data_IF_700074405872
#
_entry.id   IF_700074405872
#
_cell.length_a   1.000
_cell.length_b   1.000
_cell.length_c   1.000
_cell.angle_alpha   90.00
_cell.angle_beta   90.00
_cell.angle_gamma   90.00
#
_symmetry.space_group_name_H-M   'P 1'
#
loop_
_entity.id
_entity.type
_entity.pdbx_description
1 polymer ?
#
# COMPACT_ATOMS: atom_id res chain seq x y z
N UNK A 1 -2.48 -30.46 -19.10
CA UNK A 1 -1.55 -29.24 -19.41
C UNK A 1 -2.12 -27.41 -18.81
N UNK A 2 -2.90 -27.71 -17.77
CA UNK A 2 -3.31 -26.54 -17.64
C UNK A 2 -2.11 -25.82 -16.50
N UNK A 3 -1.13 -26.26 -16.11
CA UNK A 3 -0.21 -25.96 -15.06
C UNK A 3 0.72 -25.22 -15.92
N UNK A 4 1.05 -25.72 -17.39
CA UNK A 4 1.91 -25.07 -18.08
C UNK A 4 1.41 -23.38 -18.72
N UNK A 5 -0.05 -23.34 -19.08
CA UNK A 5 -0.96 -22.06 -19.28
C UNK A 5 -0.31 -21.40 -18.00
N UNK A 6 -0.40 -21.89 -16.81
CA UNK A 6 -0.16 -20.92 -15.61
C UNK A 6 0.99 -20.09 -15.72
N UNK A 7 1.69 -20.50 -16.47
CA UNK A 7 3.43 -20.35 -16.47
C UNK A 7 3.12 -18.94 -17.67
N UNK A 8 2.53 -18.68 -18.51
CA UNK A 8 2.08 -17.67 -19.33
C UNK A 8 1.54 -15.90 -18.11
N UNK A 9 1.00 -16.22 -17.39
CA UNK A 9 0.27 -15.67 -16.62
C UNK A 9 1.10 -14.78 -15.40
N UNK A 10 2.17 -15.06 -16.21
CA UNK A 10 3.38 -14.65 -14.81
C UNK A 10 4.00 -13.36 -15.34
N UNK A 11 4.49 -12.48 -14.32
CA UNK A 11 5.21 -11.02 -14.48
C UNK A 11 6.64 -11.36 -15.33
N UNK A 12 7.10 -12.61 -14.76
CA UNK A 12 8.25 -13.29 -15.37
C UNK A 12 8.31 -12.96 -16.73
N UNK A 13 7.16 -13.04 -17.63
CA UNK A 13 7.15 -13.46 -18.87
C UNK A 13 6.82 -11.65 -19.49
N UNK A 14 7.08 -11.00 -18.54
CA UNK A 14 7.16 -9.49 -19.51
C UNK A 14 8.60 -9.26 -19.35
N UNK A 15 9.16 -10.38 -18.60
CA UNK A 15 10.91 -10.30 -19.35
C UNK A 15 11.61 -10.61 -20.14
N UNK A 16 10.73 -11.81 -21.21
CA UNK A 16 11.06 -12.76 -21.64
C UNK A 16 10.11 -13.08 -22.79
N UNK A 17 10.26 -11.74 -23.74
CA UNK A 17 9.41 -11.76 -25.14
C UNK A 17 9.35 -12.99 -25.86
N UNK A 18 8.46 -13.60 -26.19
CA UNK A 18 7.72 -14.65 -26.90
C UNK A 18 7.72 -15.73 -26.54
N UNK A 19 8.09 -16.07 -24.67
CA UNK A 19 8.35 -16.96 -23.80
C UNK A 19 6.52 -17.57 -23.75
N UNK A 20 5.44 -17.07 -24.04
CA UNK A 20 4.01 -16.95 -23.78
C UNK A 20 3.72 -17.83 -25.34
N UNK A 21 4.10 -17.33 -26.44
CA UNK A 21 3.63 -18.01 -27.50
C UNK A 21 4.02 -19.94 -27.16
N UNK A 22 5.39 -20.01 -27.21
CA UNK A 22 6.11 -21.15 -26.65
C UNK A 22 5.33 -22.22 -26.21
N UNK A 23 5.27 -21.43 -24.73
CA UNK A 23 4.46 -22.69 -24.01
C UNK A 23 2.95 -22.83 -24.12
N UNK A 24 1.98 -22.04 -24.98
CA UNK A 24 0.71 -21.90 -25.59
C UNK A 24 0.60 -23.01 -26.36
N UNK A 25 1.63 -23.20 -27.20
CA UNK A 25 1.59 -24.17 -28.70
C UNK A 25 1.62 -25.52 -28.19
N UNK A 26 2.62 -25.52 -26.37
CA UNK A 26 3.15 -26.54 -26.37
C UNK A 26 2.07 -26.99 -25.52
N UNK A 27 1.14 -25.97 -24.43
CA UNK A 27 0.22 -26.71 -23.68
C UNK A 27 -1.23 -26.74 -24.51
N UNK A 28 -1.37 -26.41 -26.11
CA UNK A 28 -2.68 -26.93 -27.05
C UNK A 28 -2.71 -28.06 -27.53
N UNK A 29 -0.82 -28.64 -28.22
CA UNK A 29 -0.48 -29.05 -28.64
C UNK A 29 -1.21 -30.75 -28.19
N UNK A 30 -2.05 -31.33 -28.84
CA UNK A 30 -2.61 -32.97 -28.64
C UNK A 30 -1.28 -34.13 -29.12
N UNK A 31 -0.47 -34.20 -29.43
CA UNK A 31 1.00 -34.49 -29.92
C UNK A 31 1.28 -34.76 -28.17
N UNK A 32 2.19 -36.16 -28.43
CA UNK A 32 3.60 -36.08 -27.40
C UNK A 32 5.04 -35.09 -27.94
N UNK A 33 4.76 -34.14 -26.29
CA UNK A 33 6.05 -33.54 -27.20
C UNK A 33 7.60 -34.05 -27.38
N UNK A 34 8.57 -32.91 -28.13
CA UNK A 34 9.34 -33.79 -28.57
C UNK A 34 10.29 -33.36 -27.42
N UNK A 35 11.73 -34.10 -27.51
CA UNK A 35 12.28 -34.33 -26.60
C UNK A 35 13.33 -32.84 -26.12
N UNK A 36 13.35 -32.00 -28.00
CA UNK A 36 14.05 -30.70 -27.68
C UNK A 36 12.85 -29.86 -26.93
N UNK A 37 11.28 -30.13 -27.25
CA UNK A 37 10.07 -29.24 -26.48
C UNK A 37 10.56 -29.59 -24.72
N UNK A 38 10.77 -30.93 -24.52
CA UNK A 38 10.61 -31.26 -23.40
C UNK A 38 11.81 -30.45 -22.61
N UNK A 39 13.07 -30.83 -23.01
CA UNK A 39 14.01 -29.60 -22.76
C UNK A 39 13.93 -28.42 -22.17
N UNK A 40 13.28 -27.47 -23.83
CA UNK A 40 12.86 -26.40 -23.37
C UNK A 40 12.05 -26.00 -22.45
N UNK A 41 11.00 -26.42 -21.95
CA UNK A 41 10.20 -26.65 -20.52
C UNK A 41 11.10 -26.60 -19.29
N UNK A 42 12.05 -28.02 -19.15
CA UNK A 42 12.27 -28.00 -17.91
C UNK A 42 13.60 -26.99 -17.30
N UNK A 43 14.06 -26.11 -18.85
CA UNK A 43 14.76 -24.72 -18.53
C UNK A 43 13.98 -23.90 -18.50
N UNK A 44 12.45 -23.61 -18.68
CA UNK A 44 12.10 -22.61 -18.65
C UNK A 44 11.39 -22.87 -17.05
N UNK A 45 11.31 -24.11 -16.74
CA UNK A 45 10.99 -24.22 -15.20
C UNK A 45 12.23 -24.03 -14.41
N UNK A 46 12.76 -24.28 -14.66
CA UNK A 46 14.36 -24.04 -13.82
C UNK A 46 14.73 -22.36 -13.99
N UNK A 47 14.37 -21.57 -14.96
CA UNK A 47 14.65 -20.05 -14.76
C UNK A 47 13.34 -19.63 -13.88
N UNK A 48 12.12 -19.68 -13.97
CA UNK A 48 11.16 -19.13 -12.88
C UNK A 48 11.19 -20.03 -11.94
N UNK A 49 11.73 -20.87 -11.30
CA UNK A 49 12.48 -21.24 -10.03
C UNK A 49 13.32 -20.45 -9.35
N UNK A 50 14.13 -19.86 -10.43
CA UNK A 50 15.11 -18.95 -10.21
C UNK A 50 14.43 -17.36 -9.97
N UNK A 51 13.76 -17.32 -11.14
CA UNK A 51 12.87 -16.08 -11.00
C UNK A 51 12.09 -15.58 -9.62
N UNK A 52 11.73 -16.68 -9.20
CA UNK A 52 10.68 -16.70 -7.71
C UNK A 52 11.48 -16.23 -6.30
N UNK A 53 12.77 -16.05 -6.78
CA UNK A 53 13.74 -15.45 -5.30
C UNK A 53 14.13 -13.97 -5.61
N UNK A 54 14.22 -14.17 -6.78
CA UNK A 54 14.77 -12.38 -7.06
C UNK A 54 13.76 -11.16 -7.16
N UNK A 55 13.89 -9.72 -6.85
CA UNK A 55 14.01 -8.76 -7.20
C UNK A 55 14.87 -8.19 -7.88
N UNK A 56 14.73 -7.86 -9.57
CA UNK A 56 14.95 -7.45 -10.77
C UNK A 56 14.15 -6.33 -11.09
N UNK A 57 15.27 -5.27 -11.76
CA UNK A 57 14.65 -4.11 -12.22
C UNK A 57 15.05 -4.28 -13.94
N UNK A 58 14.51 -4.00 -14.99
CA UNK A 58 14.70 -3.78 -16.03
C UNK A 58 13.78 -2.98 -16.87
N UNK A 59 13.96 -2.50 -18.25
CA UNK A 59 13.37 -1.36 -18.49
C UNK A 59 12.02 -2.83 -19.73
N UNK A 60 10.87 -2.24 -19.54
CA UNK A 60 9.68 -2.48 -19.93
C UNK A 60 9.00 -1.83 -20.16
N UNK A 61 8.07 -2.13 -21.67
CA UNK A 61 6.96 -1.41 -21.87
C UNK A 61 5.72 -1.31 -20.91
N UNK A 62 5.33 0.05 -20.74
CA UNK A 62 4.20 0.01 -19.66
C UNK A 62 3.43 1.08 -20.47
N UNK A 63 2.11 0.74 -20.22
CA UNK A 63 1.00 0.99 -20.91
C UNK A 63 0.00 1.97 -19.21
N UNK A 64 0.39 3.17 -19.42
CA UNK A 64 -1.04 3.84 -18.45
C UNK A 64 -2.33 4.25 -19.23
N UNK A 65 -2.98 4.71 -17.68
CA UNK A 65 -4.09 4.71 -18.19
C UNK A 65 -4.80 5.47 -19.24
N UNK A 66 -3.96 6.44 -19.69
CA UNK A 66 -4.95 7.29 -21.00
C UNK A 66 -4.14 6.14 -22.26
N UNK A 67 -3.66 5.30 -22.32
CA UNK A 67 -3.74 4.35 -23.40
C UNK A 67 -1.92 4.66 -23.79
N UNK A 68 -1.56 5.46 -23.30
CA UNK A 68 0.01 5.89 -23.84
C UNK A 68 0.96 4.70 -23.73
N UNK A 69 1.46 4.49 -24.66
CA UNK A 69 2.69 3.64 -24.34
C UNK A 69 4.01 4.15 -23.87
N UNK A 70 5.43 4.12 -22.69
CA UNK A 70 6.24 4.24 -22.81
C UNK A 70 7.16 2.71 -21.84
N UNK A 71 8.71 3.24 -22.53
CA UNK A 71 9.28 2.04 -21.80
C UNK A 71 9.85 2.87 -20.73
N UNK A 72 9.98 2.38 -19.30
CA UNK A 72 10.35 2.45 -18.20
C UNK A 72 10.73 1.39 -17.40
N UNK A 73 11.31 1.86 -16.40
CA UNK A 73 11.95 1.02 -15.49
C UNK A 73 10.77 0.39 -15.02
N UNK A 74 11.35 -1.09 -14.70
CA UNK A 74 10.09 -2.06 -13.72
C UNK A 74 11.08 -2.93 -12.99
N UNK A 75 10.39 -2.85 -11.70
CA UNK A 75 11.05 -3.46 -10.62
C UNK A 75 10.17 -4.28 -10.04
N UNK A 76 10.33 -6.04 -10.58
CA UNK A 76 9.92 -6.99 -10.51
C UNK A 76 10.10 -7.90 -9.40
N UNK A 77 8.94 -8.27 -7.98
CA UNK A 77 9.11 -8.79 -7.13
C UNK A 77 8.59 -10.73 -7.78
N UNK A 78 9.77 -11.57 -8.17
CA UNK A 78 9.15 -12.92 -8.22
C UNK A 78 8.72 -12.78 -9.36
N UNK A 79 7.41 -13.96 -9.15
CA UNK A 79 6.34 -13.78 -10.56
C UNK A 79 5.01 -13.29 -9.88
N UNK A 80 5.34 -12.19 -8.68
CA UNK A 80 4.23 -12.18 -7.94
C UNK A 80 3.85 -10.47 -7.96
N UNK A 81 4.43 -9.44 -7.97
CA UNK A 81 4.08 -8.32 -8.45
C UNK A 81 5.28 -7.56 -8.99
N UNK A 82 4.98 -6.98 -9.60
CA UNK A 82 5.58 -5.58 -10.42
C UNK A 82 5.53 -4.13 -9.89
N UNK A 83 6.65 -3.34 -10.05
CA UNK A 83 6.30 -1.84 -9.72
C UNK A 83 6.79 -0.92 -10.60
N UNK A 84 6.46 0.30 -10.72
CA UNK A 84 7.10 1.11 -11.64
C UNK A 84 7.99 1.72 -11.06
N UNK A 85 8.64 2.78 -10.90
CA UNK A 85 9.58 3.70 -10.53
C UNK A 85 9.25 4.53 -9.38
N UNK A 86 8.37 5.15 -9.22
CA UNK A 86 7.44 5.39 -8.66
C UNK A 86 6.79 4.44 -7.36
N UNK A 87 7.47 3.70 -7.33
CA UNK A 87 6.19 2.29 -6.18
C UNK A 87 4.92 2.51 -6.36
N UNK A 88 4.51 2.80 -7.78
CA UNK A 88 2.70 2.63 -8.19
C UNK A 88 2.88 0.59 -8.53
N UNK A 89 1.87 0.35 -8.24
CA UNK A 89 1.54 -1.63 -8.64
C UNK A 89 1.23 -1.39 -10.09
N UNK A 90 1.79 -2.09 -10.83
CA UNK A 90 1.64 -2.44 -12.20
C UNK A 90 0.52 -3.78 -12.48
N UNK A 91 -0.06 -3.85 -13.39
CA UNK A 91 -0.83 -4.95 -13.68
C UNK A 91 -0.19 -5.57 -15.02
N UNK A 92 0.54 -6.84 -14.95
CA UNK A 92 0.97 -7.86 -16.69
C UNK A 92 -0.11 -8.00 -17.26
N UNK A 93 0.11 -7.99 -18.12
CA UNK A 93 -1.02 -8.34 -19.67
C UNK A 93 -0.66 -9.20 -20.16
N UNK A 94 -0.98 -10.65 -20.12
CA UNK A 94 0.10 -11.59 -20.31
C UNK A 94 -0.40 -11.88 -21.95
N UNK A 95 -1.27 -11.76 -23.19
CA UNK A 95 -1.57 -11.45 -24.22
C UNK A 95 -0.77 -10.78 -25.00
N UNK A 96 -0.75 -9.40 -24.28
CA UNK A 96 0.43 -8.00 -24.97
C UNK A 96 1.91 -8.03 -24.44
N UNK A 97 2.09 -9.35 -23.50
CA UNK A 97 3.58 -9.20 -23.18
C UNK A 97 3.71 -7.93 -22.67
N UNK A 98 3.10 -7.21 -21.87
CA UNK A 98 3.35 -6.06 -21.29
C UNK A 98 2.93 -5.62 -19.84
N UNK A 99 3.17 -4.47 -19.46
CA UNK A 99 2.59 -4.24 -17.97
C UNK A 99 1.65 -2.95 -18.47
N UNK A 100 1.01 -2.92 -17.19
CA UNK A 100 -0.49 -1.47 -17.28
C UNK A 100 -0.14 -1.16 -16.13
N UNK A 101 -0.34 0.63 -15.94
CA UNK A 101 -0.34 0.93 -14.69
C UNK A 101 -1.77 0.60 -14.52
N UNK A 102 -2.18 0.52 -13.39
CA UNK A 102 -3.59 -0.02 -12.63
C UNK A 102 -4.57 1.34 -12.40
N UNK A 103 -5.80 1.76 -12.84
CA UNK A 103 -6.91 2.49 -13.13
C UNK A 103 -6.90 3.21 -11.93
N UNK A 104 -6.84 2.43 -10.85
CA UNK A 104 -6.38 2.88 -9.14
C UNK A 104 -5.54 2.28 -8.61
N UNK A 105 -4.81 2.90 -7.94
CA UNK A 105 -3.77 2.70 -7.01
C UNK A 105 -4.46 1.56 -5.72
N UNK A 106 -3.52 0.74 -5.07
CA UNK A 106 -4.19 0.22 -3.97
C UNK A 106 -4.13 1.56 -2.45
N UNK A 107 -4.68 1.64 -1.48
CA UNK A 107 -4.31 2.53 -0.36
C UNK A 107 -2.94 2.72 0.16
N UNK A 108 -2.50 4.01 0.55
CA UNK A 108 -1.60 4.62 0.98
C UNK A 108 -0.56 3.38 1.91
N UNK A 109 -0.87 2.88 2.69
CA UNK A 109 -0.02 1.77 3.66
C UNK A 109 0.36 0.62 2.23
N UNK A 110 -0.08 0.26 1.06
CA UNK A 110 0.60 -0.91 0.58
C UNK A 110 1.66 -0.09 -0.87
N UNK A 111 1.25 1.13 -0.87
CA UNK A 111 1.82 2.10 -1.81
C UNK A 111 3.26 2.05 -1.10
N UNK A 112 3.40 2.57 0.44
CA UNK A 112 4.68 2.72 1.27
C UNK A 112 5.35 1.19 1.23
N UNK A 113 4.78 0.46 0.78
CA UNK A 113 5.53 -1.34 0.52
C UNK A 113 5.62 -1.54 -0.36
N UNK A 114 5.29 -0.29 -1.71
CA UNK A 114 6.22 -0.65 -2.66
C UNK A 114 7.20 0.17 -3.00
N UNK A 115 7.39 1.69 -2.21
CA UNK A 115 8.39 2.36 -2.40
C UNK A 115 9.11 2.05 -1.65
N UNK A 116 9.62 1.18 -0.95
CA UNK A 116 10.45 0.29 0.46
C UNK A 116 10.96 -0.66 -0.70
N UNK A 117 10.68 -1.15 -1.43
CA UNK A 117 11.12 -2.23 -2.67
C UNK A 117 11.64 -1.31 -3.52
N UNK A 118 11.42 -0.08 -4.21
CA UNK A 118 11.58 0.66 -5.41
C UNK A 118 12.84 1.39 -4.67
N UNK A 119 13.16 1.65 -3.86
CA UNK A 119 13.91 2.83 -2.81
C UNK A 119 15.03 1.99 -2.26
N UNK A 120 15.05 0.72 -2.23
CA UNK A 120 15.54 -0.73 -1.94
C UNK A 120 16.95 -1.05 -2.13
N UNK A 121 18.37 -0.55 -1.40
CA UNK A 121 19.33 -1.19 -2.18
C UNK A 121 19.18 -3.15 -2.41
N UNK A 122 20.09 -3.05 -3.07
CA UNK A 122 20.99 -4.24 -3.31
C UNK A 122 21.88 -5.15 -2.27
N UNK A 123 20.60 -5.92 -1.38
CA UNK A 123 21.53 -6.46 -0.15
C UNK A 123 20.39 -5.98 1.24
N UNK A 124 19.51 -5.08 0.88
CA UNK A 124 18.93 -4.51 1.91
C UNK A 124 17.46 -5.47 2.20
N UNK A 125 17.45 -5.51 3.68
CA UNK A 125 16.00 -6.53 3.65
C UNK A 125 14.68 -5.42 3.92
N UNK A 126 13.87 -5.25 2.99
CA UNK A 126 12.72 -4.66 2.88
C UNK A 126 11.07 -4.57 3.51
N UNK A 127 10.42 -4.74 3.77
CA UNK A 127 9.45 -4.95 3.58
C UNK A 127 7.96 -4.15 2.37
N UNK A 128 8.34 -5.82 1.56
CA UNK A 128 7.22 -5.40 0.30
C UNK A 128 6.05 -6.48 0.47
N UNK A 129 5.26 -5.38 -0.88
CA UNK A 129 4.22 -6.03 -0.77
C UNK A 129 3.70 -7.32 -2.25
N UNK A 130 3.79 -8.47 -1.66
CA UNK A 130 3.79 -9.52 -2.80
C UNK A 130 2.18 -10.11 -3.00
N UNK A 131 1.19 -10.06 -4.61
CA UNK A 131 0.27 -10.81 -4.36
C UNK A 131 0.69 -11.99 -5.37
N UNK A 132 -0.04 -13.13 -4.41
CA UNK A 132 0.06 -14.50 -4.75
C UNK A 132 -0.92 -14.97 -5.89
N UNK A 133 -2.39 -13.97 -6.10
CA UNK A 133 -3.24 -14.09 -7.02
C UNK A 133 -2.68 -13.51 -8.46
N UNK A 134 -1.30 -13.13 -8.46
CA UNK A 134 -1.12 -12.59 -10.00
C UNK A 134 -1.72 -11.25 -10.46
N UNK A 135 -2.55 -10.30 -9.43
CA UNK A 135 -3.03 -9.38 -9.69
C UNK A 135 -4.76 -9.29 -9.20
N UNK A 136 -5.34 -10.53 -9.13
CA UNK A 136 -6.93 -10.85 -8.90
C UNK A 136 -7.09 -9.91 -6.99
N UNK A 137 -6.08 -10.48 -6.63
CA UNK A 137 -5.96 -9.59 -4.89
C UNK A 137 -6.44 -8.53 -5.10
N UNK A 138 -5.41 -7.75 -5.84
CA UNK A 138 -4.69 -6.54 -6.46
C UNK A 138 -6.10 -5.57 -7.00
N UNK A 139 -6.63 -6.16 -8.02
CA UNK A 139 -8.06 -6.23 -8.57
C UNK A 139 -9.03 -5.56 -8.01
N UNK A 140 -9.54 -6.44 -6.81
CA UNK A 140 -10.48 -6.26 -5.75
C UNK A 140 -10.23 -5.31 -4.58
N UNK A 141 -8.77 -5.23 -4.45
CA UNK A 141 -8.54 -4.08 -3.55
C UNK A 141 -8.63 -2.57 -3.62
N UNK A 142 -8.27 -2.60 -5.28
CA UNK A 142 -9.13 -1.32 -5.95
C UNK A 142 -10.46 -1.09 -6.09
N UNK A 143 -11.11 -2.33 -6.02
CA UNK A 143 -12.61 -1.94 -5.94
C UNK A 143 -13.05 -1.18 -4.58
N UNK A 144 -12.30 -1.67 -3.18
CA UNK A 144 -12.23 -1.40 -2.04
C UNK A 144 -12.61 0.43 -1.65
N UNK A 145 -13.92 1.19 -0.98
CA UNK A 145 -14.08 2.29 -1.35
C UNK A 145 -12.84 3.23 -0.20
N UNK A 146 -12.35 4.16 -0.58
CA UNK A 146 -11.44 4.65 0.13
C UNK A 146 -11.99 5.83 1.48
N UNK A 147 -11.38 6.04 2.23
CA UNK A 147 -12.16 7.54 3.61
C UNK A 147 -12.95 8.08 2.76
N UNK A 148 -12.34 8.63 1.78
CA UNK A 148 -13.22 9.79 1.33
C UNK A 148 -15.00 9.07 0.51
N UNK A 149 -14.50 8.78 -0.08
CA UNK A 149 -15.21 7.43 -0.88
C UNK A 149 -16.95 7.19 0.35
N UNK A 150 -15.96 6.59 1.41
CA UNK A 150 -16.95 6.45 1.82
C UNK A 150 -17.64 7.88 2.88
N UNK A 151 -16.82 8.62 3.17
CA UNK A 151 -17.37 9.66 3.93
C UNK A 151 -19.09 10.13 2.29
N UNK A 152 -18.39 10.24 1.32
CA UNK A 152 -19.80 10.85 0.48
C UNK A 152 -20.69 9.19 0.42
N UNK A 153 -20.36 8.51 0.75
CA UNK A 153 -21.42 7.31 0.24
C UNK A 153 -22.24 7.03 1.53
N UNK A 154 -21.64 7.93 2.99
CA UNK A 154 -22.73 8.39 4.16
C UNK A 154 -23.56 9.09 3.91
N UNK A 155 -23.67 9.83 2.70
CA UNK A 155 -24.83 11.08 2.48
C UNK A 155 -25.07 12.49 3.38
N UNK A 156 -25.83 12.44 3.29
CA UNK A 156 -26.83 13.46 4.51
C UNK A 156 -26.05 13.22 6.07
N UNK A 157 -26.13 11.99 6.71
CA UNK A 157 -26.13 11.08 7.64
C UNK A 157 -25.16 11.50 8.52
N UNK A 158 -23.66 11.07 7.03
CA UNK A 158 -22.73 11.10 7.50
C UNK A 158 -21.62 12.08 7.89
N UNK A 159 -22.18 12.88 7.21
CA UNK A 159 -21.62 14.65 7.19
C UNK A 159 -21.88 15.17 8.86
N UNK A 160 -23.49 14.79 9.14
CA UNK A 160 -24.26 15.21 10.62
C UNK A 160 -23.07 14.66 11.28
N UNK A 161 -22.88 13.70 11.34
CA UNK A 161 -22.01 12.86 12.16
C UNK A 161 -20.67 13.41 12.23
N UNK A 162 -19.77 13.98 11.34
CA UNK A 162 -18.69 14.76 11.09
C UNK A 162 -19.29 15.90 11.43
N UNK A 163 -20.14 16.58 11.45
CA UNK A 163 -20.36 18.00 12.16
C UNK A 163 -20.20 17.80 13.52
N UNK A 164 -20.98 17.03 13.75
CA UNK A 164 -21.24 16.66 15.72
C UNK A 164 -19.74 15.96 16.25
N UNK A 165 -19.30 15.53 15.65
CA UNK A 165 -17.56 15.25 16.02
C UNK A 165 -16.73 16.29 15.85
N UNK A 166 -16.96 17.35 15.11
CA UNK A 166 -16.32 18.41 15.21
C UNK A 166 -16.47 19.30 15.57
N UNK A 167 -18.22 19.94 16.60
CA UNK A 167 -17.95 20.64 17.81
C UNK A 167 -17.39 19.89 18.95
N UNK A 168 -17.55 18.55 19.03
CA UNK A 168 -17.65 17.52 20.91
C UNK A 168 -16.08 17.57 20.44
N UNK A 169 -15.07 17.76 19.17
CA UNK A 169 -13.72 17.77 19.53
C UNK A 169 -13.39 19.21 19.93
N UNK A 170 -14.32 20.23 19.47
CA UNK A 170 -13.50 21.63 19.48
C UNK A 170 -13.53 21.61 20.95
N UNK A 171 -14.72 21.31 21.67
CA UNK A 171 -15.52 21.59 22.76
C UNK A 171 -14.30 20.37 24.37
N UNK A 172 -13.96 19.30 23.89
CA UNK A 172 -13.33 18.70 24.32
C UNK A 172 -11.52 19.35 24.12
N UNK A 173 -11.04 19.83 22.93
CA UNK A 173 -9.81 20.61 23.15
C UNK A 173 -9.80 22.16 24.02
N UNK A 174 -10.84 22.78 23.81
CA UNK A 174 -10.82 23.69 25.09
C UNK A 174 -10.96 23.81 26.40
N UNK A 175 -11.46 22.16 26.93
CA UNK A 175 -11.94 21.93 28.20
C UNK A 175 -10.65 20.85 28.82
N UNK A 176 -9.71 20.63 27.87
CA UNK A 176 -8.21 19.72 28.01
C UNK A 176 -7.28 20.74 28.29
N UNK A 177 -7.54 22.05 27.37
CA UNK A 177 -6.58 23.25 28.05
C UNK A 177 -7.05 23.86 29.40
N UNK A 178 -8.34 24.22 29.49
CA UNK A 178 -8.43 25.03 30.63
C UNK A 178 -7.97 23.61 31.87
N UNK A 179 -8.48 22.79 32.11
CA UNK A 179 -8.20 21.63 33.51
C UNK A 179 -6.57 21.56 33.26
N UNK A 180 -5.95 21.80 32.19
CA UNK A 180 -4.33 21.85 32.23
C UNK A 180 -4.05 23.01 33.09
N UNK A 181 -4.50 24.10 32.11
CA UNK A 181 -3.59 25.33 32.69
C UNK A 181 -4.25 25.13 34.26
N UNK A 182 -5.90 25.35 34.80
CA UNK A 182 -6.21 24.85 36.07
C UNK A 182 -5.42 24.03 37.13
N UNK A 183 -5.11 22.64 36.39
CA UNK A 183 -4.16 21.41 37.28
C UNK A 183 -2.90 21.99 37.20
N UNK A 184 -2.34 22.52 36.69
CA UNK A 184 -1.12 23.40 37.01
C UNK A 184 -0.85 24.89 38.37
N UNK A 185 -1.62 25.35 38.02
CA UNK A 185 -2.30 26.35 38.98
C UNK A 185 -2.41 26.37 39.98
N UNK A 186 -3.17 25.21 40.40
CA UNK A 186 -3.38 24.44 41.45
C UNK A 186 -2.35 23.38 42.28
N UNK A 187 -1.32 22.71 41.27
CA UNK A 187 -0.20 22.41 41.75
C UNK A 187 1.00 23.41 42.26
N UNK A 188 1.17 24.61 41.67
CA UNK A 188 2.08 25.65 41.99
C UNK A 188 1.48 26.10 42.96
N UNK A 189 -0.11 26.78 43.41
CA UNK A 189 -0.15 27.38 44.50
C UNK A 189 -0.38 26.35 45.79
N UNK A 190 -0.12 24.78 45.40
CA UNK A 190 0.12 23.83 46.60
C UNK A 190 1.22 23.85 47.07
N UNK A 191 2.50 24.18 46.39
CA UNK A 191 4.09 24.65 46.96
C UNK A 191 4.21 26.08 47.54
N UNK A 192 3.01 27.07 47.17
CA UNK A 192 3.46 28.67 48.20
C UNK A 192 2.28 28.48 48.84
N UNK A 193 2.04 28.45 49.65
CA UNK A 193 0.70 28.18 50.74
C UNK A 193 0.87 29.43 51.52
N UNK A 194 2.02 30.47 51.79
CA UNK A 194 1.73 31.46 52.25
C UNK A 194 1.46 32.73 50.66
N UNK A 195 1.49 32.58 49.94
CA UNK A 195 1.57 33.76 49.17
C UNK A 195 -0.37 33.34 48.33
N UNK A 196 -0.92 33.42 48.64
CA UNK A 196 -2.22 32.95 47.70
C UNK A 196 -2.72 33.68 46.58
N UNK A 197 -2.97 32.85 45.58
CA UNK A 197 -3.08 34.00 44.62
C UNK A 197 -4.92 33.58 43.96
N UNK A 198 -5.63 34.15 43.79
CA UNK A 198 -6.80 34.72 43.73
C UNK A 198 -6.91 34.18 41.36
N UNK A 199 -6.05 33.96 41.34
CA UNK A 199 -6.22 33.33 39.98
C UNK A 199 -6.73 32.13 39.64
N UNK A 200 -6.46 31.04 40.84
CA UNK A 200 -6.41 29.96 40.70
C UNK A 200 -7.41 29.05 41.73
N UNK A 201 -8.17 28.58 41.96
CA UNK A 201 -9.19 27.84 43.02
C UNK A 201 -8.61 27.51 44.24
N UNK A 202 -7.63 27.22 44.47
CA UNK A 202 -6.85 26.45 45.59
C UNK A 202 -6.63 28.21 46.32
N UNK A 203 -5.89 29.07 45.64
CA UNK A 203 -5.88 30.26 46.62
C UNK A 203 -6.56 30.99 47.00
N UNK A 204 -8.26 30.82 45.93
CA UNK A 204 -9.04 31.50 46.66
C UNK A 204 -9.64 30.99 48.10
N UNK A 205 -9.25 29.80 48.21
CA UNK A 205 -9.50 28.90 49.34
C UNK A 205 -8.53 29.45 50.56
N UNK A 206 -7.41 29.52 50.30
CA UNK A 206 -6.27 29.56 50.99
C UNK A 206 -6.54 31.18 51.55
N UNK A 207 -6.71 32.38 50.85
CA UNK A 207 -6.98 33.31 51.20
C UNK A 207 -8.39 33.97 52.14
N UNK A 208 -9.26 32.95 51.99
CA UNK A 208 -10.95 32.86 52.58
C UNK A 208 -10.27 32.23 54.07
N UNK A 209 -9.54 31.26 54.30
CA UNK A 209 -8.78 30.57 55.55
C UNK A 209 -7.95 31.87 56.32
N UNK A 210 -6.89 32.31 55.46
CA UNK A 210 -6.18 33.34 56.05
C UNK A 210 -7.00 34.81 57.07
N UNK A 211 -8.35 34.56 56.51
CA UNK A 211 -8.67 35.88 56.78
C UNK A 211 -9.69 36.26 58.53
N UNK A 212 -9.19 34.70 59.09
CA UNK A 212 -10.14 34.61 60.16
C UNK A 212 -8.84 34.27 61.20
#
# INVERSE_FOLDING_TARGET
MKWVLSLKGVNYSGELQGRSQTLTDLAKSKALPSNEELEMLWYHLLEEMNAQGEVKRFNGTIVDTDGNFSEEEVVRVGPWTAFDRKGNFLGYLPDDERYRVLGRQPQARFLDLGDNIVDGDKGDIVKGAIDPSRGAILSLLIQTPGLSERIGQGGVVGYIILGLLAVGLVLSIERIFRLTITARAVNAQAKDVDNPNESNPLGRVFKCLSLK
#
